data_IF_546294094643
#
_entry.id   IF_546294094643
#
_cell.length_a   1.000
_cell.length_b   1.000
_cell.length_c   1.000
_cell.angle_alpha   90.00
_cell.angle_beta   90.00
_cell.angle_gamma   90.00
#
_symmetry.space_group_name_H-M   'P 1'
#
loop_
_entity.id
_entity.type
_entity.pdbx_description
1 polymer ?
#
# COMPACT_ATOMS: atom_id res chain seq x y z
N UNK A 1 12.48 73.80 51.57
CA UNK A 1 11.96 73.28 51.39
C UNK A 1 12.37 72.52 50.07
N UNK A 2 12.28 71.05 50.28
CA UNK A 2 13.21 70.29 48.65
C UNK A 2 12.10 69.41 48.24
N UNK A 3 11.68 69.67 47.20
CA UNK A 3 10.81 68.92 46.58
C UNK A 3 11.18 67.65 45.81
N UNK A 4 11.66 66.64 46.02
CA UNK A 4 11.91 65.39 45.19
C UNK A 4 10.59 64.70 44.16
N UNK A 5 11.16 64.91 42.99
CA UNK A 5 10.20 64.73 41.85
C UNK A 5 10.76 62.72 41.75
N UNK A 6 9.66 62.42 41.42
CA UNK A 6 9.70 60.60 41.80
C UNK A 6 9.35 60.62 39.86
N UNK A 7 10.32 59.56 39.91
CA UNK A 7 10.13 59.27 38.29
C UNK A 7 9.43 58.04 38.08
N UNK A 8 8.42 57.49 37.52
CA UNK A 8 7.78 56.53 37.48
C UNK A 8 8.39 55.69 36.36
N UNK A 9 9.21 54.86 35.98
CA UNK A 9 9.45 53.95 34.71
C UNK A 9 8.62 53.45 34.81
N UNK A 10 7.86 52.99 33.40
CA UNK A 10 6.98 51.90 32.86
C UNK A 10 7.52 51.40 32.06
N UNK A 11 8.01 50.22 32.86
CA UNK A 11 8.49 48.93 32.16
C UNK A 11 7.39 47.87 31.26
N UNK A 12 7.30 48.60 29.92
CA UNK A 12 6.74 47.73 28.93
C UNK A 12 7.25 46.19 28.55
N UNK A 13 6.19 45.60 29.07
CA UNK A 13 6.40 44.09 29.08
C UNK A 13 6.14 43.63 27.60
N UNK A 14 7.01 43.34 26.69
CA UNK A 14 6.48 42.95 25.47
C UNK A 14 6.49 41.63 25.82
N UNK A 15 5.08 41.33 25.42
CA UNK A 15 4.61 40.04 25.53
C UNK A 15 5.01 39.67 24.00
N UNK A 16 5.92 37.53 24.38
CA UNK A 16 6.52 37.12 23.11
C UNK A 16 4.81 36.74 21.82
N UNK A 17 4.80 37.36 20.71
CA UNK A 17 3.68 37.50 20.31
C UNK A 17 4.04 35.92 19.68
N UNK A 18 2.65 35.21 19.97
CA UNK A 18 2.62 33.77 19.56
C UNK A 18 2.61 33.74 17.93
N UNK A 19 3.67 33.47 17.33
CA UNK A 19 3.65 33.19 15.80
C UNK A 19 2.05 32.37 15.83
N UNK A 20 1.15 32.73 15.04
CA UNK A 20 0.11 32.02 14.28
C UNK A 20 0.91 31.41 13.18
N UNK A 21 0.56 30.10 13.37
CA UNK A 21 1.38 29.28 12.59
C UNK A 21 0.06 29.47 11.05
N UNK A 22 0.88 30.03 10.00
CA UNK A 22 0.19 30.67 8.70
C UNK A 22 -0.05 28.94 8.28
N UNK A 23 -1.62 29.36 8.20
CA UNK A 23 -2.72 28.08 7.44
C UNK A 23 -1.98 28.52 5.70
N UNK A 24 -1.04 27.33 5.72
CA UNK A 24 -0.83 27.23 4.49
C UNK A 24 -1.61 26.55 3.65
N UNK A 25 -2.79 26.39 4.03
CA UNK A 25 -4.05 25.33 3.21
C UNK A 25 -4.08 23.97 3.16
N UNK A 26 -4.36 23.26 2.54
CA UNK A 26 -4.60 21.62 2.72
C UNK A 26 -3.58 20.63 1.31
N UNK A 27 -4.46 19.18 1.51
CA UNK A 27 -3.89 18.20 0.03
C UNK A 27 -5.23 17.13 0.95
N UNK A 28 -5.75 16.54 -0.09
CA UNK A 28 -6.71 15.64 -0.03
C UNK A 28 -6.08 14.56 -0.44
N UNK A 29 -5.91 13.52 0.39
CA UNK A 29 -5.01 12.20 0.51
C UNK A 29 -6.35 10.97 0.06
N UNK A 30 -6.21 10.26 -0.71
CA UNK A 30 -6.06 8.79 -0.96
C UNK A 30 -5.24 8.24 -0.33
N UNK A 31 -5.16 7.34 0.39
CA UNK A 31 -4.19 6.66 1.15
C UNK A 31 -4.57 4.97 1.43
N UNK A 32 -4.16 4.13 0.58
CA UNK A 32 -3.96 2.94 0.17
C UNK A 32 -2.37 1.98 0.86
N UNK A 33 -2.16 2.52 2.48
CA UNK A 33 -1.56 1.50 3.10
C UNK A 33 -2.37 1.29 3.84
N UNK A 34 -1.33 0.96 5.46
CA UNK A 34 -1.75 0.62 6.45
C UNK A 34 -2.16 2.10 7.27
N UNK A 35 -3.01 2.21 8.21
CA UNK A 35 -3.63 3.54 9.08
C UNK A 35 -2.44 4.04 9.65
N UNK A 36 -1.52 3.49 10.22
CA UNK A 36 -0.45 4.12 11.02
C UNK A 36 0.51 4.47 10.28
N UNK A 37 0.63 3.96 8.95
CA UNK A 37 1.75 4.36 8.37
C UNK A 37 0.61 6.34 7.78
N UNK A 38 0.00 5.97 7.17
CA UNK A 38 -1.22 7.30 6.52
C UNK A 38 -1.30 8.16 7.79
N UNK A 39 -1.40 8.12 9.11
CA UNK A 39 -1.42 8.91 10.21
C UNK A 39 -0.10 9.81 10.32
N UNK A 40 1.24 9.03 10.31
CA UNK A 40 2.34 9.29 10.77
C UNK A 40 2.57 10.41 9.50
N UNK A 41 2.38 9.89 8.34
CA UNK A 41 2.84 11.02 7.30
C UNK A 41 1.78 12.22 7.14
N UNK A 42 0.55 11.77 7.18
CA UNK A 42 -0.72 13.34 7.88
C UNK A 42 0.18 14.31 8.97
N UNK A 43 0.49 13.64 10.29
CA UNK A 43 0.95 14.47 11.21
C UNK A 43 2.44 14.76 11.05
N UNK A 44 3.47 13.87 10.11
CA UNK A 44 4.90 14.69 10.34
C UNK A 44 5.10 15.78 9.28
N UNK A 45 4.41 15.68 7.97
CA UNK A 45 4.13 16.08 6.86
C UNK A 45 3.49 17.54 7.55
N UNK A 46 2.19 17.70 8.15
CA UNK A 46 1.43 18.67 8.39
C UNK A 46 2.50 19.74 9.35
N UNK A 47 3.25 18.74 10.31
CA UNK A 47 4.05 19.76 11.27
C UNK A 47 5.19 20.61 10.71
N UNK A 48 5.84 19.70 9.83
CA UNK A 48 7.03 20.42 9.37
C UNK A 48 6.84 21.52 7.92
N UNK A 49 5.57 21.16 7.54
CA UNK A 49 5.03 22.45 6.29
C UNK A 49 3.76 23.16 6.68
N UNK A 50 3.38 23.04 8.04
CA UNK A 50 1.99 23.99 7.71
C UNK A 50 0.62 23.42 7.18
N UNK A 51 0.95 22.47 6.16
CA UNK A 51 -0.16 22.18 5.70
C UNK A 51 -0.98 20.91 6.11
N UNK A 52 -2.41 21.29 6.00
CA UNK A 52 -3.03 20.15 6.76
C UNK A 52 -3.34 19.04 5.64
N UNK A 53 -3.28 17.97 5.83
CA UNK A 53 -3.40 16.70 5.02
C UNK A 53 -4.82 16.02 5.51
N UNK A 54 -5.86 15.51 4.71
CA UNK A 54 -6.78 15.62 4.71
C UNK A 54 -6.88 13.85 4.36
N UNK A 55 -7.08 12.72 5.21
CA UNK A 55 -6.91 11.05 4.38
C UNK A 55 -8.30 10.65 4.53
N UNK A 56 -8.44 10.12 3.53
CA UNK A 56 -9.53 8.89 2.84
C UNK A 56 -8.72 7.42 3.21
N UNK A 57 -9.10 6.66 3.57
CA UNK A 57 -8.71 5.08 3.69
C UNK A 57 -9.36 4.50 2.40
N UNK A 58 -8.40 3.60 1.58
CA UNK A 58 -8.87 3.34 0.41
C UNK A 58 -8.30 1.71 0.14
N UNK A 59 -8.98 0.81 -0.18
CA UNK A 59 -8.55 -0.32 -1.03
C UNK A 59 -8.05 0.49 -2.20
N UNK A 60 -7.03 -0.74 -3.07
CA UNK A 60 -6.11 0.03 -4.05
C UNK A 60 -7.17 -0.21 -5.59
N UNK A 61 -8.07 -0.52 -5.30
CA UNK A 61 -9.22 -1.29 -6.28
C UNK A 61 -10.02 0.00 -6.32
N UNK A 62 -10.84 0.35 -4.86
CA UNK A 62 -12.25 1.33 -4.17
C UNK A 62 -10.99 2.76 -4.27
N UNK A 63 -10.05 3.04 -4.42
CA UNK A 63 -8.95 4.00 -4.75
C UNK A 63 -9.31 4.05 -6.57
N UNK A 64 -8.99 3.13 -7.50
CA UNK A 64 -9.01 3.93 -8.42
C UNK A 64 -10.68 3.90 -9.39
N UNK A 65 -11.39 3.32 -8.51
CA UNK A 65 -13.12 3.27 -8.84
C UNK A 65 -13.62 4.53 -8.19
N UNK A 66 -13.18 5.30 -6.93
CA UNK A 66 -13.15 6.61 -6.82
C UNK A 66 -12.72 7.86 -7.30
N UNK A 67 -11.32 7.56 -8.23
CA UNK A 67 -10.74 8.51 -8.95
C UNK A 67 -11.64 8.53 -10.21
N UNK A 68 -12.43 7.09 -10.67
CA UNK A 68 -12.61 7.15 -11.61
C UNK A 68 -14.25 8.19 -11.39
N UNK A 69 -14.91 7.36 -10.71
CA UNK A 69 -16.41 8.46 -10.12
C UNK A 69 -15.83 9.98 -10.30
N UNK A 70 -14.59 10.61 -9.67
CA UNK A 70 -14.50 11.88 -9.29
C UNK A 70 -13.62 12.54 -10.76
N UNK A 71 -13.89 12.11 -12.13
CA UNK A 71 -12.82 12.46 -13.12
C UNK A 71 -13.17 14.19 -13.47
N UNK A 72 -14.80 14.50 -13.64
CA UNK A 72 -15.31 15.51 -13.70
C UNK A 72 -15.04 16.65 -12.48
N UNK A 73 -14.63 16.14 -11.71
CA UNK A 73 -14.75 16.71 -10.52
C UNK A 73 -13.75 16.89 -9.78
N UNK A 74 -12.45 16.37 -10.02
CA UNK A 74 -11.72 16.11 -8.53
C UNK A 74 -12.03 16.46 -7.12
N UNK A 75 -12.21 15.49 -6.35
CA UNK A 75 -11.90 16.30 -4.90
C UNK A 75 -10.44 15.41 -4.10
N UNK A 76 -10.20 14.67 -4.70
CA UNK A 76 -8.76 14.33 -4.18
C UNK A 76 -7.90 14.68 -5.02
N UNK A 77 -6.56 15.13 -4.44
CA UNK A 77 -5.01 15.89 -5.28
C UNK A 77 -3.97 14.36 -5.15
N UNK A 78 -4.11 13.80 -4.65
CA UNK A 78 -2.55 12.85 -4.54
C UNK A 78 -3.18 11.41 -3.85
N UNK A 79 -2.71 10.28 -4.20
CA UNK A 79 -3.11 8.82 -4.28
C UNK A 79 -1.74 8.16 -3.63
N UNK A 80 -1.94 8.20 -2.76
CA UNK A 80 -0.63 7.34 -1.40
C UNK A 80 -0.37 6.44 -1.26
N UNK A 81 0.09 4.90 -1.75
CA UNK A 81 0.52 4.19 -1.93
C UNK A 81 -0.34 2.70 -2.06
N UNK A 82 -0.45 1.53 -1.67
CA UNK A 82 -1.33 0.65 -2.48
C UNK A 82 -0.54 -0.15 -3.46
N UNK A 83 -1.02 -0.95 -4.66
CA UNK A 83 -0.28 -1.55 -5.32
C UNK A 83 -0.51 -0.79 -6.89
N UNK A 84 0.79 -0.72 -7.42
CA UNK A 84 1.07 -0.23 -8.83
C UNK A 84 -0.08 -0.46 -10.32
N UNK A 85 -0.53 -1.74 -10.17
CA UNK A 85 -1.19 -1.89 -10.97
C UNK A 85 -2.13 -1.33 -11.21
N UNK A 86 -2.91 -1.06 -10.23
CA UNK A 86 -4.06 0.65 -10.12
C UNK A 86 -3.72 1.56 -10.39
N UNK A 87 -2.34 1.77 -10.06
CA UNK A 87 -1.93 3.09 -10.13
C UNK A 87 -1.95 3.31 -12.00
N UNK A 88 -1.14 2.44 -12.45
CA UNK A 88 -0.47 2.20 -13.76
C UNK A 88 -1.89 2.51 -14.81
N UNK A 89 -3.13 1.74 -14.61
CA UNK A 89 -4.55 1.37 -15.03
C UNK A 89 -5.29 3.18 -15.13
N UNK A 90 -4.76 3.81 -13.77
CA UNK A 90 -5.36 5.34 -13.82
C UNK A 90 -4.44 6.32 -14.27
N UNK A 91 -3.72 5.85 -14.75
CA UNK A 91 -2.41 6.99 -15.72
C UNK A 91 -2.83 6.54 -16.79
N UNK A 92 -3.31 5.22 -17.16
CA UNK A 92 -3.45 4.80 -19.07
C UNK A 92 -5.09 6.00 -19.05
N UNK A 93 -6.01 5.86 -17.97
CA UNK A 93 -7.40 6.38 -17.80
C UNK A 93 -7.08 8.24 -17.90
N UNK A 94 -6.01 8.55 -17.80
CA UNK A 94 -5.82 9.92 -18.09
C UNK A 94 -6.71 10.44 -16.46
N UNK A 95 -6.13 9.96 -15.69
CA UNK A 95 -7.21 10.15 -14.25
C UNK A 95 -6.18 10.99 -12.76
N UNK A 96 -4.62 10.52 -13.30
CA UNK A 96 -2.93 11.28 -13.09
C UNK A 96 -2.22 12.23 -13.71
N UNK A 97 -1.71 13.28 -12.76
CA UNK A 97 -1.17 14.15 -13.45
C UNK A 97 0.31 13.72 -14.22
N UNK A 98 0.95 13.47 -14.95
CA UNK A 98 2.15 13.17 -15.75
C UNK A 98 2.89 14.63 -14.52
N UNK A 99 4.26 14.23 -14.14
CA UNK A 99 4.85 14.66 -13.38
C UNK A 99 5.84 14.30 -12.69
N UNK A 100 7.57 14.22 -13.44
CA UNK A 100 8.68 14.03 -13.56
C UNK A 100 9.69 14.79 -12.50
N UNK A 101 9.77 14.16 -11.56
CA UNK A 101 10.15 14.62 -10.25
C UNK A 101 11.11 14.87 -10.66
N UNK A 102 12.24 15.85 -9.67
CA UNK A 102 13.68 15.80 -9.58
C UNK A 102 14.43 14.83 -9.14
N UNK A 103 13.51 14.15 -8.12
CA UNK A 103 14.28 13.05 -6.95
C UNK A 103 14.17 11.74 -7.36
N UNK A 104 13.77 11.54 -8.71
CA UNK A 104 13.63 10.48 -9.43
C UNK A 104 15.03 9.63 -9.63
N UNK A 105 15.94 10.34 -10.00
CA UNK A 105 17.26 9.77 -9.87
C UNK A 105 17.62 9.01 -8.47
N UNK A 106 17.37 9.28 -7.57
CA UNK A 106 17.47 8.86 -6.31
C UNK A 106 17.21 7.24 -6.10
N UNK A 107 15.68 7.31 -6.46
CA UNK A 107 15.21 5.69 -6.53
C UNK A 107 15.49 4.73 -7.26
N UNK A 108 15.63 3.01 -6.85
CA UNK A 108 15.58 2.16 -7.20
C UNK A 108 14.95 2.28 -8.28
N UNK A 109 16.25 1.30 -9.14
CA UNK A 109 15.65 0.88 -10.78
C UNK A 109 14.31 0.70 -11.21
N UNK A 110 13.46 -0.02 -10.34
CA UNK A 110 12.09 -0.66 -10.19
C UNK A 110 10.93 0.68 -10.45
N UNK A 111 11.50 1.58 -9.13
CA UNK A 111 11.08 2.29 -9.00
C UNK A 111 10.49 3.74 -10.34
N UNK A 112 11.84 3.99 -10.90
CA UNK A 112 11.81 3.99 -12.54
C UNK A 112 11.28 4.20 -13.59
N UNK A 113 11.72 2.58 -13.93
CA UNK A 113 10.96 2.23 -14.80
C UNK A 113 9.20 2.06 -14.66
N UNK A 114 8.79 1.93 -13.38
CA UNK A 114 7.43 2.29 -13.46
C UNK A 114 6.93 3.77 -13.54
N UNK A 115 7.99 4.49 -13.43
CA UNK A 115 7.72 5.77 -13.70
C UNK A 115 7.96 6.35 -15.13
N UNK A 116 8.80 5.57 -15.43
CA UNK A 116 8.85 5.86 -17.23
C UNK A 116 7.67 5.20 -17.66
N UNK A 117 6.98 3.96 -17.34
CA UNK A 117 6.34 3.27 -18.21
C UNK A 117 4.93 4.08 -18.02
N UNK A 118 4.62 4.80 -17.02
CA UNK A 118 3.39 5.47 -16.75
C UNK A 118 3.46 7.10 -17.56
N UNK A 119 4.59 7.28 -18.55
CA UNK A 119 4.88 8.37 -18.58
C UNK A 119 4.77 9.61 -17.89
N UNK A 120 5.49 9.01 -16.79
CA UNK A 120 5.59 9.60 -15.13
C UNK A 120 4.36 10.15 -14.61
N UNK A 121 3.32 9.39 -14.70
CA UNK A 121 1.82 9.66 -14.52
C UNK A 121 1.64 8.55 -13.01
N UNK A 122 2.53 8.04 -12.09
CA UNK A 122 2.78 7.68 -11.48
C UNK A 122 4.20 6.99 -11.38
N UNK A 123 4.50 6.83 -9.52
CA UNK A 123 5.91 6.47 -9.33
C UNK A 123 5.84 5.36 -8.17
N UNK A 124 6.77 4.38 -8.40
CA UNK A 124 6.95 3.41 -7.00
C UNK A 124 7.86 4.14 -6.08
N UNK A 125 6.76 4.03 -5.09
CA UNK A 125 7.11 4.57 -3.32
C UNK A 125 8.13 3.55 -2.41
N UNK A 126 7.53 2.30 -2.50
CA UNK A 126 8.00 0.61 -1.96
C UNK A 126 7.83 -0.02 -2.68
N UNK A 127 8.80 -1.88 -2.29
CA UNK A 127 8.24 -2.62 -3.08
C UNK A 127 7.99 -4.04 -2.20
N UNK A 128 7.13 -5.18 -2.00
CA UNK A 128 6.86 -6.21 -1.56
C UNK A 128 6.23 -7.07 -2.34
N UNK A 129 6.96 -8.40 -1.83
CA UNK A 129 6.72 -9.74 -2.51
C UNK A 129 5.31 -10.29 -1.65
N UNK A 130 4.13 -11.06 -2.77
CA UNK A 130 3.60 -12.23 -2.23
C UNK A 130 4.04 -12.98 -1.64
N UNK A 131 2.96 -13.17 -1.24
CA UNK A 131 2.96 -14.96 0.08
C UNK A 131 2.05 -15.06 0.43
N UNK A 132 2.23 -16.18 1.68
CA UNK A 132 1.32 -16.74 2.53
C UNK A 132 1.66 -16.22 4.03
N UNK A 133 0.83 -15.67 4.91
CA UNK A 133 0.81 -15.28 6.14
C UNK A 133 0.09 -16.39 7.35
N UNK A 134 0.58 -16.84 8.08
CA UNK A 134 0.04 -17.98 8.96
C UNK A 134 0.37 -17.58 10.35
N UNK A 135 -0.81 -18.00 11.40
CA UNK A 135 -0.36 -17.77 12.84
C UNK A 135 0.19 -19.24 13.29
N UNK A 136 1.26 -19.06 13.91
CA UNK A 136 2.17 -20.13 14.31
C UNK A 136 1.26 -21.04 15.81
N UNK A 137 0.75 -20.30 16.14
CA UNK A 137 0.59 -20.85 17.13
C UNK A 137 -0.93 -21.81 16.85
N UNK A 138 -2.33 -21.72 15.94
CA UNK A 138 -3.13 -22.35 15.42
C UNK A 138 -2.69 -23.10 14.26
N UNK A 139 -1.26 -22.54 13.70
CA UNK A 139 -1.14 -24.19 12.84
C UNK A 139 -0.49 -25.28 13.84
N UNK A 140 0.16 -24.66 14.76
CA UNK A 140 0.69 -26.25 16.04
C UNK A 140 -0.92 -26.40 16.46
N UNK A 141 -1.46 -25.72 16.87
CA UNK A 141 -2.76 -26.45 17.61
C UNK A 141 -3.87 -27.06 16.93
N UNK A 142 -4.08 -26.86 15.31
CA UNK A 142 -4.65 -27.48 14.97
C UNK A 142 -3.88 -28.87 13.99
N UNK A 143 -2.55 -28.98 14.21
CA UNK A 143 -1.63 -29.58 13.59
C UNK A 143 -1.62 -30.12 11.85
N UNK A 144 -1.82 -28.19 11.55
CA UNK A 144 -1.61 -27.92 9.80
C UNK A 144 -0.08 -28.14 9.69
N UNK A 145 0.07 -28.37 8.28
CA UNK A 145 1.45 -28.27 7.69
C UNK A 145 1.56 -27.03 7.20
N UNK A 146 2.44 -26.20 7.89
CA UNK A 146 3.18 -24.97 6.81
C UNK A 146 3.10 -25.29 5.55
N UNK A 147 2.53 -24.14 4.48
CA UNK A 147 2.47 -24.21 2.81
C UNK A 147 3.95 -23.85 2.67
N UNK A 148 4.44 -24.48 1.77
CA UNK A 148 5.61 -24.05 1.20
C UNK A 148 5.29 -23.47 -0.58
N UNK A 149 4.20 -24.17 -0.68
CA UNK A 149 3.71 -24.19 -2.43
C UNK A 149 2.45 -23.76 -2.63
N UNK A 150 1.82 -23.23 -3.71
CA UNK A 150 0.51 -22.59 -4.26
C UNK A 150 -0.44 -23.84 -4.15
N UNK A 151 -0.03 -24.92 -4.67
CA UNK A 151 -0.34 -26.38 -4.36
C UNK A 151 -0.26 -27.00 -2.96
N UNK A 152 -0.06 -26.52 -2.25
CA UNK A 152 -0.16 -26.89 -0.43
C UNK A 152 -1.57 -26.16 -0.25
N UNK A 153 -2.08 -24.91 -0.74
CA UNK A 153 -2.69 -24.29 -0.54
C UNK A 153 -4.62 -24.96 -0.71
N UNK A 154 -4.30 -26.03 -1.77
CA UNK A 154 -5.24 -26.83 -2.22
C UNK A 154 -5.43 -27.78 -1.17
N UNK A 155 -5.09 -28.25 -0.03
CA UNK A 155 -4.81 -28.84 1.16
C UNK A 155 -6.54 -29.21 1.74
N UNK A 156 -7.21 -29.86 1.81
CA UNK A 156 -8.46 -29.87 2.18
C UNK A 156 -8.82 -29.77 3.74
N UNK A 157 -7.59 -30.17 4.49
CA UNK A 157 -6.93 -29.34 5.95
C UNK A 157 -7.12 -28.13 6.15
N UNK A 158 -7.42 -27.56 5.13
CA UNK A 158 -6.89 -25.81 4.99
C UNK A 158 -8.29 -25.45 4.86
N UNK A 159 -9.44 -26.40 4.84
CA UNK A 159 -11.10 -25.57 4.42
C UNK A 159 -11.62 -24.66 5.87
N UNK A 160 -11.90 -23.83 5.08
CA UNK A 160 -12.47 -22.43 5.96
C UNK A 160 -11.08 -21.80 6.74
N UNK A 161 -9.84 -22.31 7.01
CA UNK A 161 -8.98 -22.02 7.52
C UNK A 161 -7.59 -20.92 6.39
N UNK A 162 -8.45 -20.22 5.27
CA UNK A 162 -7.54 -19.74 4.47
C UNK A 162 -8.46 -18.46 4.22
N UNK A 163 -7.97 -16.99 4.70
CA UNK A 163 -8.69 -15.63 4.21
C UNK A 163 -7.64 -14.82 2.97
N UNK A 164 -8.39 -14.45 2.16
CA UNK A 164 -7.88 -13.83 0.88
C UNK A 164 -8.24 -12.86 0.83
N UNK A 165 -8.00 -11.33 0.14
CA UNK A 165 -9.24 -9.99 -0.91
C UNK A 165 -9.92 -10.47 -1.64
N UNK A 166 -10.50 -9.65 -1.57
CA UNK A 166 -11.28 -9.41 -2.99
C UNK A 166 -10.97 -8.83 -4.34
N UNK A 167 -10.15 -9.46 -5.35
CA UNK A 167 -9.45 -8.85 -6.57
C UNK A 167 -10.44 -7.59 -6.79
N UNK A 168 -11.29 -7.58 -7.09
CA UNK A 168 -12.57 -6.04 -7.21
C UNK A 168 -11.85 -4.92 -6.63
N UNK A 169 -11.63 -4.97 -5.35
CA UNK A 169 -11.49 -4.06 -4.15
C UNK A 169 -10.12 -4.06 -4.04
N UNK A 170 -9.22 -5.09 -3.35
CA UNK A 170 -7.76 -4.85 -3.46
C UNK A 170 -7.05 -5.59 -4.40
N UNK A 171 -5.69 -4.62 -4.52
CA UNK A 171 -4.48 -4.64 -5.43
C UNK A 171 -3.81 -5.91 -4.97
N UNK A 172 -4.06 -6.39 -3.81
CA UNK A 172 -2.89 -7.64 -3.23
C UNK A 172 -4.08 -8.73 -3.53
N UNK A 173 -5.10 -9.10 -3.76
CA UNK A 173 -5.66 -10.19 -4.52
C UNK A 173 -5.51 -10.02 -5.93
N UNK A 174 -5.59 -9.12 -6.90
CA UNK A 174 -5.50 -8.73 -8.41
C UNK A 174 -3.82 -9.05 -8.38
N UNK A 175 -3.05 -8.63 -7.60
CA UNK A 175 -1.61 -8.94 -7.59
C UNK A 175 -1.66 -10.77 -7.90
N UNK A 176 -2.07 -11.47 -7.10
CA UNK A 176 -2.28 -12.49 -6.84
C UNK A 176 -3.04 -13.31 -8.01
N UNK A 177 -4.09 -13.20 -8.54
CA UNK A 177 -4.29 -13.07 -10.19
C UNK A 177 -3.59 -13.36 -11.18
N UNK A 178 -3.05 -12.29 -10.88
CA UNK A 178 -2.05 -11.82 -12.23
C UNK A 178 -0.60 -12.74 -12.08
N UNK A 179 -0.27 -12.87 -10.32
CA UNK A 179 0.98 -13.75 -10.78
C UNK A 179 0.61 -15.45 -11.25
N UNK A 180 -0.58 -15.67 -10.35
CA UNK A 180 -0.87 -17.35 -10.32
C UNK A 180 -1.21 -17.52 -11.98
N UNK A 181 -1.72 -16.35 -12.75
CA UNK A 181 -1.79 -16.21 -14.41
C UNK A 181 -1.10 -16.42 -15.55
N UNK A 182 0.35 -15.66 -14.62
CA UNK A 182 1.57 -16.13 -15.30
C UNK A 182 3.04 -17.04 -14.68
N UNK A 183 2.69 -17.57 -13.58
CA UNK A 183 3.15 -18.90 -13.47
C UNK A 183 2.69 -20.12 -13.63
N UNK A 184 1.23 -19.81 -14.29
CA UNK A 184 0.76 -21.27 -14.64
C UNK A 184 0.01 -21.32 -16.17
N UNK A 185 -0.10 -20.19 -16.27
CA UNK A 185 -1.06 -19.61 -17.47
C UNK A 185 -2.53 -19.71 -16.96
N UNK A 186 -3.38 -18.91 -17.78
CA UNK A 186 -4.53 -18.38 -16.89
C UNK A 186 -5.30 -19.31 -16.90
N UNK A 187 -6.02 -20.38 -17.86
CA UNK A 187 -6.44 -21.49 -17.65
C UNK A 187 -6.74 -22.13 -16.11
N UNK A 188 -5.50 -22.98 -16.31
CA UNK A 188 -4.90 -23.36 -14.71
C UNK A 188 -5.03 -22.66 -13.71
N UNK A 189 -4.85 -21.39 -13.82
CA UNK A 189 -4.61 -20.10 -12.46
C UNK A 189 -6.31 -20.10 -11.94
N UNK A 190 -7.21 -19.73 -12.77
CA UNK A 190 -8.90 -20.05 -12.75
C UNK A 190 -9.08 -21.45 -12.23
N UNK A 191 -8.57 -22.87 -12.96
CA UNK A 191 -8.96 -23.62 -12.04
C UNK A 191 -8.58 -24.19 -11.02
N UNK A 192 -7.02 -23.52 -10.60
CA UNK A 192 -6.81 -23.24 -9.42
C UNK A 192 -7.34 -22.39 -8.29
N UNK A 193 -7.91 -21.10 -8.77
CA UNK A 193 -8.93 -20.46 -7.61
C UNK A 193 -9.53 -21.07 -7.19
N UNK A 194 -10.54 -21.47 -8.15
CA UNK A 194 -11.91 -22.37 -8.14
C UNK A 194 -11.66 -23.49 -7.01
N UNK A 195 -10.44 -24.33 -7.06
CA UNK A 195 -9.98 -25.29 -6.13
C UNK A 195 -9.89 -24.65 -5.01
N UNK A 196 -9.06 -23.54 -4.89
CA UNK A 196 -8.91 -23.00 -3.62
C UNK A 196 -9.81 -22.24 -2.69
N UNK A 197 -11.26 -21.37 -3.58
CA UNK A 197 -12.11 -21.21 -3.13
C UNK A 197 -12.89 -22.06 -2.04
N UNK A 198 -12.57 -23.19 -2.52
CA UNK A 198 -13.34 -24.16 -1.36
C UNK A 198 -12.91 -24.11 0.51
N UNK A 199 -11.59 -23.73 0.44
CA UNK A 199 -10.93 -23.43 1.67
C UNK A 199 -10.47 -22.05 2.22
N UNK A 200 -11.39 -21.18 1.49
CA UNK A 200 -11.42 -19.89 1.82
C UNK A 200 -12.47 -19.73 2.46
N UNK A 201 -12.29 -19.18 3.85
CA UNK A 201 -13.53 -18.81 4.79
C UNK A 201 -13.94 -17.67 4.64
N UNK A 202 -13.55 -16.08 4.10
CA UNK A 202 -13.56 -15.16 3.62
C UNK A 202 -12.74 -14.07 2.66
N UNK A 203 -13.67 -13.44 1.80
CA UNK A 203 -12.87 -12.32 0.75
C UNK A 203 -12.73 -11.12 1.43
N UNK A 204 -11.49 -10.44 1.68
CA UNK A 204 -12.15 -9.30 2.69
C UNK A 204 -11.68 -8.07 1.35
N UNK A 205 -12.54 -6.83 2.19
CA UNK A 205 -12.31 -5.35 1.14
C UNK A 205 -10.82 -5.27 1.28
N UNK A 206 -10.01 -5.16 1.71
CA UNK A 206 -8.35 -4.83 2.24
C UNK A 206 -7.84 -6.01 2.07
N UNK A 207 -6.86 -5.47 1.32
CA UNK A 207 -5.69 -6.50 1.27
C UNK A 207 -4.84 -6.96 2.55
N UNK A 208 -5.32 -6.18 3.23
CA UNK A 208 -4.22 -6.38 4.60
C UNK A 208 -5.03 -7.00 5.69
N UNK A 209 -6.58 -7.01 4.96
CA UNK A 209 -7.85 -8.29 5.94
C UNK A 209 -7.65 -9.09 6.37
N UNK A 210 -6.41 -9.86 5.54
CA UNK A 210 -6.39 -11.55 5.67
C UNK A 210 -5.17 -11.55 7.03
N UNK A 211 -4.24 -10.74 6.73
CA UNK A 211 -2.96 -10.84 7.53
C UNK A 211 -3.35 -10.42 8.89
N UNK A 212 -4.20 -9.69 9.54
CA UNK A 212 -5.10 -9.28 10.19
C UNK A 212 -5.61 -10.47 11.25
N UNK A 213 -7.00 -11.29 10.58
CA UNK A 213 -7.55 -12.02 10.74
C UNK A 213 -6.73 -13.20 10.92
N UNK A 214 -5.69 -13.95 10.75
CA UNK A 214 -4.21 -14.71 11.12
C UNK A 214 -3.72 -14.07 12.31
N UNK A 215 -3.37 -12.71 12.40
CA UNK A 215 -2.77 -12.06 13.86
C UNK A 215 -3.82 -12.52 15.49
N UNK A 216 -5.20 -12.40 15.01
CA UNK A 216 -6.29 -12.17 16.01
C UNK A 216 -6.40 -14.10 15.96
N UNK A 217 -5.88 -14.54 15.48
CA UNK A 217 -6.53 -16.42 15.36
C UNK A 217 -7.69 -16.13 14.68
N UNK A 218 -8.39 -16.01 13.84
CA UNK A 218 -9.73 -16.22 13.45
C UNK A 218 -9.64 -17.08 12.38
N UNK A 219 -8.43 -17.22 11.60
CA UNK A 219 -7.89 -17.94 10.58
C UNK A 219 -6.51 -18.41 10.77
N UNK A 220 -6.43 -19.84 10.26
CA UNK A 220 -4.44 -20.29 10.11
C UNK A 220 -3.87 -19.58 9.21
N UNK A 221 -4.62 -19.32 7.68
CA UNK A 221 -3.57 -18.69 7.09
C UNK A 221 -3.90 -17.51 6.32
N UNK A 222 -3.36 -16.74 4.95
CA UNK A 222 -3.45 -15.82 4.15
C UNK A 222 -3.16 -15.67 3.37
N UNK A 223 -3.21 -15.27 2.29
CA UNK A 223 -2.99 -14.28 0.93
C UNK A 223 -2.67 -13.40 1.09
N UNK A 224 -1.43 -12.97 1.52
CA UNK A 224 -0.69 -11.34 1.63
C UNK A 224 0.29 -11.13 1.76
N UNK A 225 0.78 -9.64 1.38
CA UNK A 225 2.47 -9.19 0.93
C UNK A 225 3.27 -9.74 2.09
N UNK A 226 4.44 -10.34 2.21
CA UNK A 226 4.86 -11.07 3.34
C UNK A 226 5.35 -9.94 4.46
N UNK A 227 5.90 -8.73 3.95
CA UNK A 227 6.18 -8.12 4.74
C UNK A 227 4.92 -7.54 5.71
N UNK A 228 3.62 -7.62 5.57
CA UNK A 228 2.29 -7.38 6.72
C UNK A 228 3.00 -8.66 7.93
N UNK A 229 3.54 -9.75 7.82
CA UNK A 229 4.02 -10.38 8.48
C UNK A 229 4.60 -9.77 10.30
N UNK A 230 5.73 -9.79 9.36
CA UNK A 230 6.63 -8.97 10.72
C UNK A 230 5.72 -7.37 11.31
N UNK A 231 5.07 -6.76 10.21
CA UNK A 231 4.29 -5.88 10.84
C UNK A 231 3.20 -6.20 12.29
N UNK A 232 2.71 -7.71 11.87
CA UNK A 232 1.54 -7.86 12.36
C UNK A 232 2.73 -8.81 13.85
N UNK A 233 3.64 -9.33 13.70
CA UNK A 233 4.58 -9.40 14.78
C UNK A 233 5.01 -8.71 15.85
N UNK A 234 5.67 -7.61 15.34
CA UNK A 234 6.17 -6.19 15.61
C UNK A 234 4.91 -5.92 17.10
N UNK A 235 3.69 -6.43 16.64
CA UNK A 235 2.57 -6.11 17.52
C UNK A 235 2.44 -7.20 19.02
N UNK A 236 2.93 -8.16 18.30
CA UNK A 236 3.08 -9.12 20.04
C UNK A 236 2.39 -10.38 19.36
N UNK A 237 1.83 -10.38 17.81
CA UNK A 237 0.76 -11.51 17.27
C UNK A 237 1.89 -12.38 16.95
N UNK A 238 1.42 -13.90 16.92
CA UNK A 238 2.26 -15.43 16.51
C UNK A 238 2.35 -15.25 15.01
N UNK A 239 2.36 -14.42 14.45
CA UNK A 239 2.52 -14.20 12.62
C UNK A 239 3.42 -14.63 12.38
N UNK A 240 3.78 -15.38 11.38
CA UNK A 240 4.68 -15.82 10.25
C UNK A 240 4.78 -15.70 8.75
N UNK A 241 5.39 -15.10 8.07
CA UNK A 241 5.22 -15.12 6.47
C UNK A 241 6.27 -15.99 5.74
N UNK A 242 5.81 -16.67 4.51
CA UNK A 242 6.75 -17.18 3.60
C UNK A 242 6.32 -17.02 2.08
N UNK A 243 7.19 -17.51 1.12
CA UNK A 243 7.05 -17.15 0.10
C UNK A 243 7.15 -18.46 -0.51
N UNK A 244 5.61 -18.57 -1.84
CA UNK A 244 5.79 -19.61 -2.37
C UNK A 244 7.61 -20.10 -2.93
N UNK A 245 7.67 -21.90 -2.77
CA UNK A 245 9.75 -22.13 -3.63
C UNK A 245 9.02 -21.83 -4.90
N UNK A 246 7.64 -21.87 -5.92
CA UNK A 246 7.30 -21.89 -7.65
C UNK A 246 7.45 -20.82 -7.83
N UNK A 247 7.86 -19.48 -6.93
CA UNK A 247 7.88 -18.30 -7.15
C UNK A 247 6.86 -17.12 -6.82
N UNK A 248 6.76 -15.98 -6.56
CA UNK A 248 6.04 -15.08 -6.94
C UNK A 248 6.22 -13.72 -7.37
N UNK A 249 5.09 -13.21 -7.05
CA UNK A 249 5.18 -11.26 -7.96
C UNK A 249 5.23 -10.54 -6.64
N UNK A 250 5.26 -9.73 -6.81
CA UNK A 250 5.85 -8.28 -5.97
C UNK A 250 4.78 -7.17 -6.58
N UNK A 251 4.38 -6.45 -5.42
CA UNK A 251 4.07 -4.88 -6.10
C UNK A 251 5.18 -4.16 -5.87
N UNK A 252 4.67 -3.33 -6.82
CA UNK A 252 5.54 -1.93 -6.87
C UNK A 252 4.53 -1.06 -6.18
N UNK A 253 4.30 -0.69 -4.61
CA UNK A 253 3.72 0.06 -3.96
C UNK A 253 4.18 1.63 -4.41
N UNK A 254 3.04 2.61 -4.93
CA UNK A 254 2.91 3.70 -5.86
C UNK A 254 2.24 5.06 -5.23
N UNK A 255 2.60 6.41 -5.79
CA UNK A 255 1.64 7.43 -5.47
C UNK A 255 1.89 8.07 -7.01
N UNK A 256 0.52 8.89 -6.80
CA UNK A 256 0.24 9.67 -7.96
C UNK A 256 -0.54 10.43 -7.97
N UNK A 257 -0.21 11.80 -8.63
CA UNK A 257 -1.09 13.01 -8.42
C UNK A 257 -1.70 13.17 -8.69
N UNK A 258 -3.35 13.44 -8.73
CA UNK A 258 -4.83 13.28 -9.98
C UNK A 258 -4.86 14.62 -10.67
N UNK A 259 -5.06 14.18 -11.51
CA UNK A 259 -5.13 15.15 -12.90
C UNK A 259 -6.78 16.21 -12.05
N UNK A 260 -6.08 17.70 -12.25
CA UNK A 260 -7.09 18.38 -11.71
C UNK A 260 -7.65 18.45 -10.42
N UNK A 261 -6.32 18.27 -9.73
CA UNK A 261 -6.28 18.14 -8.44
C UNK A 261 -6.52 19.78 -7.54
N UNK A 262 -7.36 19.68 -6.99
CA UNK A 262 -7.44 21.30 -6.25
C UNK A 262 -6.42 22.14 -5.51
N UNK A 263 -5.78 21.50 -5.19
CA UNK A 263 -4.68 21.68 -4.18
C UNK A 263 -3.19 21.15 -4.63
N UNK A 264 -3.14 21.29 -5.80
CA UNK A 264 -1.59 20.96 -6.76
C UNK A 264 -0.80 21.48 -6.12
N UNK A 265 -0.43 22.50 -5.88
CA UNK A 265 1.22 22.82 -5.57
C UNK A 265 1.35 22.06 -4.00
N UNK A 266 -0.09 22.08 -3.20
CA UNK A 266 0.35 21.17 -2.07
C UNK A 266 0.75 19.76 -1.86
N UNK A 267 -0.41 19.31 -3.29
CA UNK A 267 -0.19 17.88 -3.86
C UNK A 267 1.83 17.78 -4.20
N UNK A 268 2.25 18.37 -4.77
CA UNK A 268 3.45 18.06 -5.21
C UNK A 268 4.55 18.21 -4.20
N UNK A 269 4.23 19.17 -3.27
CA UNK A 269 5.11 19.27 -1.95
C UNK A 269 5.42 18.00 -1.22
N UNK A 270 3.88 17.58 -1.03
CA UNK A 270 3.77 16.27 -0.69
C UNK A 270 4.78 15.01 -1.61
N UNK A 271 4.44 15.16 -2.78
CA UNK A 271 4.71 13.86 -3.27
C UNK A 271 6.20 13.75 -3.32
N UNK A 272 7.06 15.37 -3.51
CA UNK A 272 8.32 15.35 -3.32
C UNK A 272 8.96 14.97 -1.89
N UNK A 273 8.58 14.88 -0.77
CA UNK A 273 8.41 15.20 0.50
C UNK A 273 8.32 13.65 1.00
N UNK A 274 7.87 12.83 0.22
CA UNK A 274 7.12 11.65 0.36
C UNK A 274 8.04 10.26 -0.33
N UNK A 275 9.32 11.40 -1.48
CA UNK A 275 10.44 10.50 -2.09
C UNK A 275 11.50 10.65 -1.28
N UNK A 276 11.41 11.29 -0.70
CA UNK A 276 12.85 12.11 0.22
C UNK A 276 13.03 10.49 0.98
N UNK A 277 14.47 9.96 1.55
CA UNK A 277 14.59 9.06 2.33
C UNK A 277 14.31 9.14 3.69
N UNK A 278 14.16 10.33 4.16
CA UNK A 278 13.97 10.97 5.62
C UNK A 278 12.09 10.55 5.69
N UNK A 279 11.64 10.80 4.39
CA UNK A 279 9.98 10.07 4.59
C UNK A 279 9.96 9.07 4.67
N UNK A 280 10.73 8.33 4.09
CA UNK A 280 10.34 6.70 3.76
C UNK A 280 11.31 5.92 4.97
N UNK A 281 11.74 6.60 5.43
CA UNK A 281 12.23 5.70 7.16
C UNK A 281 10.90 5.89 7.76
N UNK A 282 9.88 6.28 7.76
CA UNK A 282 8.52 6.80 8.66
C UNK A 282 7.77 5.66 8.35
N UNK A 283 8.05 4.38 6.97
CA UNK A 283 7.04 3.31 7.06
C UNK A 283 7.64 2.26 8.22
N UNK A 284 9.00 2.42 8.29
CA UNK A 284 9.50 1.35 9.56
C UNK A 284 8.93 1.88 10.91
N UNK A 285 9.20 3.13 10.81
CA UNK A 285 8.59 4.06 12.42
C UNK A 285 6.95 3.67 12.77
N UNK A 286 5.88 3.12 11.26
CA UNK A 286 4.96 3.06 11.53
C UNK A 286 4.88 1.46 11.50
N UNK A 287 5.69 0.67 12.07
CA UNK A 287 5.82 -0.85 11.88
C UNK A 287 5.41 -1.58 10.25
N UNK A 288 5.99 -0.95 9.22
CA UNK A 288 5.60 -0.97 7.89
C UNK A 288 7.09 -1.53 7.21
N UNK A 289 7.38 -2.95 6.87
CA UNK A 289 8.29 -3.37 6.70
C UNK A 289 8.67 -3.56 5.41
N UNK A 290 8.12 -2.35 4.17
CA UNK A 290 8.18 -2.92 2.75
C UNK A 290 9.69 -1.97 2.26
N UNK A 291 10.23 -2.55 1.35
CA UNK A 291 11.45 -2.60 0.60
C UNK A 291 11.23 -0.55 0.24
N UNK A 292 12.27 0.06 0.48
CA UNK A 292 11.73 1.80 0.55
C UNK A 292 12.43 1.84 -1.14
N UNK A 293 11.49 2.64 -1.77
CA UNK A 293 12.19 3.07 -3.84
C UNK A 293 13.29 3.80 -2.88
N UNK A 294 14.01 5.25 -2.62
CA UNK A 294 14.51 5.70 -2.19
C UNK A 294 16.30 4.97 -1.16
N UNK A 295 17.20 4.72 -2.76
CA UNK A 295 18.55 4.54 -2.30
C UNK A 295 19.04 4.53 -1.44
N UNK A 296 19.12 5.95 -0.84
CA UNK A 296 19.69 5.91 0.81
C UNK A 296 18.58 5.58 1.95
N UNK A 297 17.60 5.53 2.07
CA UNK A 297 16.65 5.12 3.08
C UNK A 297 17.34 3.85 3.62
N UNK A 298 17.70 3.83 5.07
CA UNK A 298 17.86 3.08 5.52
C UNK A 298 17.04 2.06 5.38
N UNK A 299 17.46 0.70 5.27
CA UNK A 299 16.44 -1.10 5.11
C UNK A 299 16.31 -1.41 6.46
N UNK A 300 15.48 -1.28 7.28
CA UNK A 300 14.80 -2.54 8.35
C UNK A 300 15.12 -3.49 8.17
N UNK A 301 15.72 -4.60 9.08
CA UNK A 301 16.10 -5.83 9.20
C UNK A 301 14.96 -6.70 8.96
N UNK A 302 13.72 -6.42 9.32
CA UNK A 302 12.12 -7.18 8.98
C UNK A 302 11.83 -6.82 7.71
N UNK A 303 12.30 -6.17 6.67
CA UNK A 303 12.08 -5.85 5.74
C UNK A 303 12.35 -7.04 4.91
N UNK A 304 11.61 -8.17 3.90
CA UNK A 304 12.10 -9.16 3.73
C UNK A 304 13.06 -9.14 2.40
N UNK A 305 13.79 -10.25 2.52
CA UNK A 305 15.26 -9.99 1.62
C UNK A 305 14.40 -10.89 0.60
N UNK A 306 14.87 -10.04 -0.39
CA UNK A 306 14.65 -9.54 -2.09
C UNK A 306 15.67 -10.59 -2.82
N UNK A 307 16.19 -10.77 -2.29
CA UNK A 307 17.64 -12.16 -3.03
C UNK A 307 17.22 -12.96 -2.68
N UNK A 308 16.81 -13.94 -1.33
CA UNK A 308 16.13 -14.64 -1.09
C UNK A 308 15.00 -15.41 -1.71
N UNK A 309 14.51 -14.11 -2.63
CA UNK A 309 13.12 -15.15 -2.76
C UNK A 309 12.73 -14.53 -4.11
N UNK A 310 12.11 -16.12 -5.09
CA UNK A 310 12.20 -16.08 -6.22
C UNK A 310 10.82 -15.37 -6.78
N UNK A 311 11.26 -13.92 -7.41
CA UNK A 311 10.14 -13.52 -8.21
C UNK A 311 10.45 -13.94 -9.27
N UNK A 312 8.62 -14.00 -10.18
CA UNK A 312 8.65 -13.77 -11.32
C UNK A 312 8.94 -12.64 -12.00
N UNK A 313 8.94 -12.69 -13.34
CA UNK A 313 9.62 -11.46 -14.22
C UNK A 313 7.68 -11.11 -14.61
N UNK A 314 7.13 -10.16 -13.80
CA UNK A 314 6.28 -9.52 -13.48
C UNK A 314 5.51 -8.25 -14.50
N UNK A 315 4.20 -9.02 -15.40
CA UNK A 315 4.50 -8.10 -16.74
C UNK A 315 3.25 -6.86 -16.05
N UNK A 316 3.89 -6.04 -15.56
CA UNK A 316 3.17 -4.71 -15.25
C UNK A 316 2.63 -4.25 -16.51
N UNK A 317 3.01 -4.50 -17.86
CA UNK A 317 2.22 -3.89 -19.00
C UNK A 317 0.98 -4.30 -19.15
N UNK A 318 1.06 -5.05 -19.02
CA UNK A 318 -0.27 -6.40 -19.25
C UNK A 318 -1.07 -5.81 -18.39
N UNK A 319 -0.77 -6.53 -16.57
CA UNK A 319 -1.72 -6.82 -15.66
C UNK A 319 -1.51 -4.93 -14.99
N UNK A 320 -1.26 -4.15 -15.34
CA UNK A 320 -0.97 -2.65 -15.12
C UNK A 320 -2.09 -2.07 -16.28
N UNK A 321 -2.56 -2.37 -17.21
CA UNK A 321 -3.91 -2.30 -18.00
C UNK A 321 -5.29 -2.41 -17.42
N UNK A 322 -6.08 -1.43 -17.85
CA UNK A 322 -7.35 -1.02 -17.19
C UNK A 322 -7.95 -2.03 -18.17
N UNK A 323 -8.22 -2.69 -19.04
CA UNK A 323 -8.71 -3.63 -20.04
C UNK A 323 -8.47 -4.91 -19.50
N UNK A 324 -7.25 -5.13 -18.98
CA UNK A 324 -6.38 -6.29 -18.76
C UNK A 324 -7.63 -6.72 -17.21
N UNK A 325 -7.39 -5.48 -16.48
CA UNK A 325 -8.18 -5.63 -14.91
C UNK A 325 -9.47 -5.78 -15.18
N UNK A 326 -10.50 -4.87 -16.15
CA UNK A 326 -11.74 -5.00 -16.44
C UNK A 326 -11.71 -6.96 -16.78
N UNK A 327 -11.38 -7.39 -17.35
CA UNK A 327 -11.48 -8.70 -18.29
C UNK A 327 -11.33 -9.67 -16.96
N UNK A 328 -9.95 -9.63 -15.87
CA UNK A 328 -9.49 -10.47 -15.15
C UNK A 328 -10.72 -10.56 -14.15
N UNK A 329 -11.25 -9.48 -13.92
CA UNK A 329 -12.16 -9.25 -12.15
C UNK A 329 -13.70 -9.92 -12.60
N UNK A 330 -13.56 -9.47 -13.98
CA UNK A 330 -15.08 -10.21 -14.19
C UNK A 330 -15.41 -11.56 -14.77
N UNK A 331 -14.18 -12.43 -15.26
CA UNK A 331 -14.46 -13.80 -15.20
C UNK A 331 -13.86 -14.21 -13.58
N UNK A 332 -13.36 -13.65 -12.77
CA UNK A 332 -12.95 -13.73 -11.30
C UNK A 332 -14.65 -13.82 -10.62
N UNK A 333 -15.51 -13.09 -10.87
CA UNK A 333 -16.64 -12.35 -10.41
C UNK A 333 -17.22 -13.94 -10.72
N UNK A 334 -17.56 -13.78 -12.53
CA UNK A 334 -18.50 -15.39 -12.93
C UNK A 334 -18.01 -16.38 -12.44
N UNK A 335 -16.62 -17.05 -12.85
CA UNK A 335 -16.28 -18.27 -12.58
C UNK A 335 -15.50 -18.74 -10.78
N UNK A 336 -15.30 -17.54 -10.29
CA UNK A 336 -14.70 -17.75 -8.77
C UNK A 336 -15.86 -17.43 -7.73
N UNK A 337 -16.03 -15.73 -7.48
CA UNK A 337 -16.45 -15.02 -6.89
C UNK A 337 -18.20 -15.94 -6.45
N UNK A 338 -19.03 -16.74 -7.41
CA UNK A 338 -20.13 -16.63 -7.68
C UNK A 338 -20.46 -18.39 -7.25
N UNK A 339 -19.45 -18.62 -7.31
CA UNK A 339 -19.70 -20.34 -6.47
C UNK A 339 -19.76 -20.15 -5.21
N UNK A 340 -20.49 -21.86 -4.43
CA UNK A 340 -20.84 -21.81 -3.76
C UNK A 340 -19.59 -22.03 -2.94
N UNK A 341 -19.25 -22.01 -1.24
CA UNK A 341 -18.07 -22.32 -0.60
C UNK A 341 -18.57 -23.49 -0.04
#
# INVERSE_FOLDING_TARGET
MIRRHLLVVLALWAAPGAAIAQDKGQVNVICSVQADWCGMIQTVFTRSTGIRVNLSMRGSGEALAQLTAERANPKTDLWFGGTGDPHLQAAEQDLTLEYRSPALGQLHVWAQQQAAQSRYRTVGIYSGPLGFGYNTELIARKKLPVPKRWADLLDPAYKGEIQVANPASSGTAYTMSATLGQLMGEEKAFEYLKALHKNISQYTRSGTGPIKAVARGETALSISFVHDGPTEAAQGFPVATITPDEGTGAEIGSMSIVKGARNLDNARRLYEWALTAQAQQFGAAARQFQLPSNKATPVDPRVPDFKRIRLIDYDYAKYGSAAERRRLIARWEKDVGALPR
#
